data_IF_891259456179
#
_entry.id   IF_891259456179
#
_cell.length_a   1.000
_cell.length_b   1.000
_cell.length_c   1.000
_cell.angle_alpha   90.00
_cell.angle_beta   90.00
_cell.angle_gamma   90.00
#
_symmetry.space_group_name_H-M   'P 1'
#
loop_
_entity.id
_entity.type
_entity.pdbx_description
1 polymer ?
#
# COMPACT_ATOMS: atom_id res chain seq x y z
N UNK A 1 -7.86 -0.81 12.64
CA UNK A 1 -7.28 0.42 11.89
C UNK A 1 -6.18 -0.07 11.35
N UNK A 2 -5.07 0.18 10.73
CA UNK A 2 -4.14 -0.39 10.35
C UNK A 2 -3.27 1.24 10.43
N UNK A 3 -2.07 1.10 9.84
CA UNK A 3 -1.11 2.87 9.84
C UNK A 3 -0.79 2.49 8.71
N UNK A 4 -0.68 3.84 7.86
CA UNK A 4 -0.30 3.98 6.86
C UNK A 4 1.11 4.80 6.84
N UNK A 5 1.83 4.93 5.82
CA UNK A 5 2.91 6.14 6.07
C UNK A 5 3.25 5.97 3.92
N UNK A 6 3.10 7.24 3.42
CA UNK A 6 3.38 7.23 1.94
C UNK A 6 4.41 8.59 2.43
N UNK A 7 5.84 8.72 1.43
CA UNK A 7 6.36 10.19 1.35
C UNK A 7 6.93 9.56 -0.07
N UNK A 8 7.46 10.94 -0.88
CA UNK A 8 7.83 11.18 -1.86
C UNK A 8 9.11 12.39 -1.57
N UNK A 9 10.39 11.74 -1.05
CA UNK A 9 11.38 12.44 -1.27
C UNK A 9 12.69 12.13 -2.17
N UNK A 10 14.14 13.12 -2.06
CA UNK A 10 15.03 13.15 -2.95
C UNK A 10 15.54 12.61 -2.42
N UNK A 11 17.32 12.07 -2.19
CA UNK A 11 17.76 11.10 -2.09
C UNK A 11 18.64 11.75 -0.61
N UNK A 12 18.71 12.94 -0.72
CA UNK A 12 19.30 14.33 0.12
C UNK A 12 18.31 14.68 1.16
N UNK A 13 17.41 13.70 1.67
CA UNK A 13 16.43 14.03 2.67
C UNK A 13 15.84 12.76 3.23
N UNK A 14 17.42 11.44 2.78
CA UNK A 14 17.01 9.98 3.59
C UNK A 14 17.00 9.82 5.02
N UNK A 15 17.81 11.02 5.33
CA UNK A 15 17.67 11.12 6.86
C UNK A 15 16.52 11.03 8.01
N UNK A 16 15.57 12.28 6.63
CA UNK A 16 14.69 12.86 7.75
C UNK A 16 13.35 11.89 7.20
N UNK A 17 13.65 11.20 6.33
CA UNK A 17 12.58 9.80 6.19
C UNK A 17 12.94 8.64 6.85
N UNK A 18 14.53 8.46 7.33
CA UNK A 18 14.91 7.77 8.36
C UNK A 18 13.96 8.06 9.80
N UNK A 19 14.03 9.27 10.33
CA UNK A 19 13.21 9.86 11.49
C UNK A 19 11.70 9.55 11.18
N UNK A 20 10.78 9.83 10.48
CA UNK A 20 9.83 9.61 9.88
C UNK A 20 9.27 8.49 10.18
N UNK A 21 10.16 7.28 9.07
CA UNK A 21 9.93 5.95 9.35
C UNK A 21 9.75 5.10 10.53
N UNK A 22 11.15 5.47 11.46
CA UNK A 22 11.67 4.96 13.03
C UNK A 22 10.14 5.45 13.79
N UNK A 23 9.49 6.83 13.48
CA UNK A 23 8.28 7.49 14.19
C UNK A 23 7.28 6.48 13.84
N UNK A 24 6.80 6.53 12.70
CA UNK A 24 5.94 5.12 12.33
C UNK A 24 6.25 3.51 12.91
N UNK A 25 7.28 3.64 13.33
CA UNK A 25 7.40 1.55 13.53
C UNK A 25 7.22 1.95 15.05
N UNK A 26 7.50 3.18 15.92
CA UNK A 26 7.21 3.07 17.41
C UNK A 26 5.46 3.30 17.32
N UNK A 27 4.97 4.39 16.79
CA UNK A 27 3.54 4.53 16.59
C UNK A 27 3.15 2.81 16.18
N UNK A 28 3.29 2.08 15.55
CA UNK A 28 2.80 0.91 14.88
C UNK A 28 3.09 -0.05 16.63
N UNK A 29 4.04 0.32 17.35
CA UNK A 29 4.09 -0.78 18.56
C UNK A 29 3.39 -0.58 19.21
N UNK A 30 3.02 0.81 19.74
CA UNK A 30 2.30 1.16 20.82
C UNK A 30 1.64 2.70 20.21
N UNK A 31 0.20 2.52 19.87
CA UNK A 31 -0.45 3.18 18.97
C UNK A 31 -1.58 3.63 20.25
N UNK A 32 -1.51 5.18 21.05
CA UNK A 32 -2.62 5.52 21.72
C UNK A 32 -4.16 6.07 21.70
N UNK A 33 -4.29 5.88 20.11
CA UNK A 33 -5.76 6.30 19.26
C UNK A 33 -5.96 4.92 19.40
N UNK A 34 -5.57 4.00 19.29
CA UNK A 34 -6.30 2.17 18.53
C UNK A 34 -6.39 2.22 20.18
N UNK A 35 -5.60 2.26 21.40
CA UNK A 35 -5.68 1.56 22.84
C UNK A 35 -7.09 2.48 23.77
N UNK A 36 -7.44 3.63 22.92
CA UNK A 36 -8.56 4.72 23.12
C UNK A 36 -9.93 3.54 22.81
N UNK A 37 -9.97 3.52 21.63
CA UNK A 37 -10.84 2.95 20.39
C UNK A 37 -11.33 1.72 20.89
N UNK A 38 -10.28 0.75 20.97
CA UNK A 38 -10.28 -0.74 21.04
C UNK A 38 -9.08 -1.54 22.38
N UNK A 39 -9.69 -2.88 22.57
CA UNK A 39 -8.51 -3.27 23.34
C UNK A 39 -7.18 -3.85 22.86
N UNK A 40 -7.21 -3.14 21.83
CA UNK A 40 -5.72 -3.42 21.25
C UNK A 40 -4.79 -2.16 21.46
N UNK A 41 -3.43 -2.23 21.27
CA UNK A 41 -2.63 -1.15 21.31
C UNK A 41 -1.30 -1.26 20.37
N UNK A 42 -1.35 -1.89 19.53
CA UNK A 42 -0.48 -2.39 18.25
C UNK A 42 -0.93 -2.63 17.30
N UNK A 43 0.19 -2.90 15.73
CA UNK A 43 -0.42 -3.04 14.88
C UNK A 43 0.35 -4.63 14.75
N UNK A 44 0.57 -5.34 15.26
CA UNK A 44 0.85 -6.55 15.02
C UNK A 44 0.72 -7.32 14.10
N UNK A 45 -0.20 -8.06 12.97
CA UNK A 45 -0.85 -8.53 12.13
C UNK A 45 0.44 -8.90 10.43
N UNK A 46 1.58 -7.87 10.50
CA UNK A 46 2.10 -7.73 10.18
C UNK A 46 2.49 -6.33 9.29
N UNK A 47 3.62 -6.30 8.25
CA UNK A 47 3.73 -5.28 7.28
C UNK A 47 4.48 -5.71 6.15
N UNK A 48 4.82 -4.01 5.27
CA UNK A 48 5.27 -4.41 3.90
C UNK A 48 5.26 -2.96 3.68
N UNK A 49 6.53 -2.68 2.33
CA UNK A 49 6.60 -1.80 1.77
C UNK A 49 6.57 -1.47 0.05
N UNK A 50 6.46 -0.89 -0.71
CA UNK A 50 6.92 -0.92 -1.81
C UNK A 50 7.12 0.66 -1.93
N UNK A 51 8.50 0.66 -3.17
CA UNK A 51 9.47 1.81 -3.25
C UNK A 51 9.51 1.76 -4.82
N UNK A 52 9.59 3.16 -5.52
CA UNK A 52 10.06 3.17 -6.64
C UNK A 52 11.17 4.21 -6.52
N UNK A 53 12.27 4.62 -7.07
CA UNK A 53 13.06 5.16 -7.75
C UNK A 53 13.68 5.36 -8.90
N UNK A 54 14.51 6.15 -9.01
CA UNK A 54 15.23 6.27 -10.10
C UNK A 54 16.88 5.80 -9.67
N UNK A 55 17.65 4.92 -10.61
CA UNK A 55 18.89 4.94 -10.41
C UNK A 55 19.28 4.52 -11.75
N UNK A 56 20.42 6.03 -12.10
CA UNK A 56 20.98 5.85 -13.13
C UNK A 56 19.40 6.33 -14.39
N UNK A 57 18.53 7.31 -13.65
CA UNK A 57 17.37 7.20 -14.86
C UNK A 57 16.72 5.95 -14.93
N UNK A 58 17.13 4.49 -14.60
CA UNK A 58 16.45 3.23 -14.59
C UNK A 58 15.05 3.49 -13.27
N UNK A 59 14.14 3.44 -13.77
CA UNK A 59 13.25 2.58 -12.49
C UNK A 59 13.75 1.36 -11.73
N UNK A 60 13.29 1.80 -10.40
CA UNK A 60 14.02 0.17 -9.83
C UNK A 60 12.84 0.50 -8.74
N UNK A 61 12.57 -0.98 -8.59
CA UNK A 61 11.41 -1.23 -7.42
C UNK A 61 11.86 -2.12 -6.15
N UNK A 62 11.86 -1.72 -4.89
CA UNK A 62 11.87 -2.17 -3.45
C UNK A 62 10.32 -3.12 -2.87
N UNK A 63 10.32 -3.85 -3.26
CA UNK A 63 8.92 -4.60 -2.73
C UNK A 63 9.45 -5.63 -1.35
N UNK A 64 8.49 -5.68 -0.53
CA UNK A 64 8.61 -6.67 0.29
C UNK A 64 7.02 -6.80 1.17
N UNK A 65 6.86 -7.91 1.97
CA UNK A 65 5.58 -7.70 2.92
C UNK A 65 6.04 -9.24 3.87
N UNK A 66 5.69 -9.16 4.74
CA UNK A 66 6.34 -9.94 6.16
C UNK A 66 4.42 -9.99 6.99
N UNK A 67 4.78 -11.25 7.76
CA UNK A 67 3.62 -11.46 8.56
C UNK A 67 4.36 -10.83 10.41
N UNK A 68 5.65 -11.09 10.37
CA UNK A 68 6.10 -10.01 11.42
C UNK A 68 5.79 -8.58 11.62
N UNK A 69 5.45 -8.25 12.95
CA UNK A 69 5.41 -6.56 12.73
C UNK A 69 6.31 -5.85 12.56
N UNK A 70 6.29 -4.99 12.32
CA UNK A 70 7.36 -3.90 11.87
C UNK A 70 9.02 -3.44 12.65
N UNK A 71 8.16 -3.76 14.12
CA UNK A 71 8.80 -3.60 14.98
C UNK A 71 9.69 -4.51 15.80
N UNK A 72 9.36 -5.63 15.05
CA UNK A 72 10.14 -7.26 15.03
C UNK A 72 11.49 -7.19 14.71
N UNK A 73 12.57 -7.59 15.80
CA UNK A 73 13.94 -7.49 15.35
C UNK A 73 14.03 -7.63 13.94
N UNK A 74 14.13 -8.97 13.34
CA UNK A 74 14.29 -9.40 12.11
C UNK A 74 13.73 -8.53 11.14
N UNK A 75 12.25 -7.65 10.88
CA UNK A 75 11.83 -6.53 10.38
C UNK A 75 12.57 -5.47 10.39
N UNK A 76 13.40 -4.87 11.58
CA UNK A 76 14.13 -3.86 11.66
C UNK A 76 15.43 -3.93 10.73
N UNK A 77 16.02 -5.07 10.88
CA UNK A 77 17.19 -5.42 9.41
C UNK A 77 16.48 -5.34 8.66
N UNK A 78 15.17 -6.04 8.24
CA UNK A 78 14.94 -6.00 6.84
C UNK A 78 14.73 -4.34 6.31
N UNK A 79 13.97 -3.22 7.46
CA UNK A 79 14.40 -2.55 6.79
C UNK A 79 15.16 -1.49 6.94
N UNK A 80 16.30 -1.66 7.62
CA UNK A 80 17.85 -1.11 7.31
C UNK A 80 18.34 -1.32 5.90
N UNK A 81 18.18 -2.84 5.58
CA UNK A 81 18.73 -2.83 4.03
C UNK A 81 17.90 -2.33 3.29
N UNK A 82 16.64 -1.92 3.13
CA UNK A 82 15.55 -1.32 1.90
C UNK A 82 16.26 0.22 2.08
N UNK A 83 16.95 0.65 3.39
CA UNK A 83 17.18 2.25 3.25
C UNK A 83 18.35 2.53 2.98
N UNK A 84 19.19 1.21 2.98
CA UNK A 84 20.43 1.39 2.39
C UNK A 84 19.95 1.11 0.74
N UNK A 85 19.28 0.40 0.31
CA UNK A 85 18.86 0.42 -0.89
C UNK A 85 18.21 1.48 -1.99
N UNK A 86 17.89 2.30 -0.98
CA UNK A 86 17.31 3.48 -1.20
C UNK A 86 18.28 4.65 -1.70
N UNK A 87 19.08 4.75 -0.91
CA UNK A 87 20.33 5.63 -0.73
C UNK A 87 21.12 5.77 -1.98
N UNK A 88 20.72 4.71 -3.00
CA UNK A 88 21.26 4.24 -4.53
C UNK A 88 20.51 5.31 -5.08
N UNK A 89 19.24 5.95 -5.00
CA UNK A 89 18.05 6.33 -5.77
C UNK A 89 18.34 7.71 -5.82
N UNK A 90 17.86 8.49 -6.58
CA UNK A 90 17.88 10.32 -6.74
C UNK A 90 16.01 10.68 -6.42
N UNK A 91 14.83 9.97 -6.67
CA UNK A 91 13.90 10.47 -6.37
C UNK A 91 12.92 9.05 -5.93
N UNK A 92 12.66 9.10 -4.78
CA UNK A 92 11.95 7.87 -4.22
C UNK A 92 10.77 8.45 -3.72
N UNK A 93 9.28 7.70 -3.95
CA UNK A 93 8.60 7.26 -3.72
C UNK A 93 8.13 6.23 -2.76
N UNK A 94 7.41 6.49 -1.60
CA UNK A 94 7.59 4.58 -0.99
C UNK A 94 5.78 4.93 0.10
N UNK A 95 5.55 3.70 -0.11
CA UNK A 95 4.57 3.32 0.88
C UNK A 95 4.39 2.51 1.60
N UNK A 96 4.85 2.49 2.64
CA UNK A 96 4.69 1.41 4.07
C UNK A 96 3.05 1.12 4.98
N UNK A 97 2.99 -0.16 4.86
CA UNK A 97 1.84 -0.33 5.94
C UNK A 97 1.97 -1.39 6.88
N UNK A 98 1.56 -0.90 7.77
CA UNK A 98 1.86 -1.90 9.16
C UNK A 98 0.12 -2.53 9.33
N UNK A 99 -0.40 -3.72 9.38
CA UNK A 99 -1.27 -3.88 9.16
C UNK A 99 -1.95 -4.37 10.78
N UNK A 100 -3.53 -4.48 11.14
CA UNK A 100 -4.00 -4.96 11.74
C UNK A 100 -4.87 -5.51 11.62
N UNK A 101 -5.00 -6.75 11.00
CA UNK A 101 -6.17 -7.41 10.78
C UNK A 101 -7.89 -7.46 11.37
N UNK A 102 -8.80 -7.16 10.62
CA UNK A 102 -9.94 -7.10 11.13
C UNK A 102 -10.63 -9.22 11.56
N UNK A 103 -11.27 -8.91 12.59
CA UNK A 103 -11.73 -10.63 12.74
C UNK A 103 -12.60 -11.34 11.51
N UNK A 104 -12.49 -10.20 10.58
CA UNK A 104 -14.13 -10.60 9.46
C UNK A 104 -12.99 -11.04 7.91
N UNK A 105 -11.59 -10.55 8.28
CA UNK A 105 -10.60 -10.61 7.05
C UNK A 105 -9.69 -11.50 7.00
N UNK A 106 -9.62 -12.18 5.70
CA UNK A 106 -8.57 -13.32 5.83
C UNK A 106 -7.12 -13.12 6.40
N UNK A 107 -6.76 -13.81 7.03
CA UNK A 107 -5.15 -13.75 7.76
C UNK A 107 -3.99 -14.52 6.67
N UNK A 108 -3.17 -14.08 7.01
CA UNK A 108 -1.86 -14.76 6.18
C UNK A 108 -1.03 -13.34 5.43
N UNK A 109 0.53 -13.77 5.03
CA UNK A 109 1.51 -12.77 4.03
C UNK A 109 0.69 -12.28 3.12
N UNK A 110 -0.10 -13.24 2.36
CA UNK A 110 -0.41 -12.62 0.69
C UNK A 110 -1.67 -11.66 1.13
N UNK A 111 -2.31 -11.32 2.49
CA UNK A 111 -3.36 -10.47 2.65
C UNK A 111 -2.70 -9.11 2.92
N UNK A 112 -1.44 -9.21 3.58
CA UNK A 112 -0.80 -8.21 3.76
C UNK A 112 -0.34 -7.16 3.16
N UNK A 113 -0.74 -5.57 2.86
CA UNK A 113 0.06 -4.94 2.04
C UNK A 113 1.36 -4.36 1.85
N UNK A 114 1.75 -4.04 0.97
CA UNK A 114 0.83 -3.19 -0.10
C UNK A 114 0.41 -4.86 -1.20
N UNK A 115 -0.38 -4.21 -1.80
CA UNK A 115 -1.31 -5.39 -2.98
C UNK A 115 -0.61 -4.96 -4.27
N UNK A 116 0.46 -5.40 -4.80
CA UNK A 116 1.03 -6.02 -5.75
C UNK A 116 -0.07 -6.19 -7.45
N UNK A 117 -0.20 -5.36 -7.89
CA UNK A 117 -0.88 -6.01 -9.38
C UNK A 117 -0.69 -5.39 -10.08
N UNK A 118 -0.14 -6.34 -11.43
CA UNK A 118 0.49 -6.42 -12.95
C UNK A 118 -0.67 -6.42 -13.66
N UNK A 119 -0.64 -5.72 -14.43
CA UNK A 119 -1.81 -5.36 -15.81
C UNK A 119 -1.09 -5.24 -17.09
N UNK A 120 -1.65 -5.64 -17.99
CA UNK A 120 -0.67 -5.27 -19.52
C UNK A 120 0.13 -4.16 -19.74
N UNK A 121 -0.37 -2.86 -19.61
CA UNK A 121 0.33 -1.90 -19.43
C UNK A 121 0.57 -0.56 -18.09
N UNK A 122 0.57 -1.42 -17.29
CA UNK A 122 1.20 -1.11 -15.75
C UNK A 122 1.01 -1.87 -14.24
N UNK A 123 1.65 -1.50 -13.87
CA UNK A 123 1.91 -2.18 -12.56
C UNK A 123 1.64 -1.05 -11.16
N UNK A 124 0.82 -1.75 -10.18
CA UNK A 124 0.37 -0.95 -8.95
C UNK A 124 0.67 -1.47 -8.04
N UNK A 125 1.52 -0.66 -7.02
CA UNK A 125 1.44 -1.11 -5.42
C UNK A 125 -0.02 -0.27 -4.71
N UNK A 126 -0.45 -1.21 -3.98
CA UNK A 126 -1.81 0.00 -3.36
C UNK A 126 -1.70 -0.52 -2.15
N UNK A 127 -2.38 0.36 -1.01
CA UNK A 127 -2.13 0.43 0.62
C UNK A 127 -3.43 0.67 0.61
N UNK A 128 -4.49 0.35 1.59
CA UNK A 128 -5.25 1.09 1.94
C UNK A 128 -5.36 0.37 3.90
N UNK A 129 -6.35 1.62 4.72
CA UNK A 129 -6.68 1.65 5.97
C UNK A 129 -8.07 2.09 5.91
N UNK A 130 -9.28 0.85 5.84
CA UNK A 130 -10.51 1.67 5.82
C UNK A 130 -11.30 -0.25 5.68
N UNK A 131 -12.44 0.36 5.29
CA UNK A 131 -13.47 -0.74 4.53
C UNK A 131 -14.38 -0.99 3.50
N UNK A 132 -14.44 -1.38 2.40
CA UNK A 132 -15.31 -1.62 1.21
C UNK A 132 -16.16 -2.39 1.32
N UNK A 133 -17.20 -2.41 0.87
CA UNK A 133 -18.24 -3.55 0.10
C UNK A 133 -17.61 -4.34 -0.47
N UNK A 134 -17.40 -5.16 -0.35
CA UNK A 134 -15.86 -5.84 -1.19
C UNK A 134 -17.11 -7.14 -1.72
N UNK A 135 -18.42 -7.46 -1.16
CA UNK A 135 -19.64 -8.22 -1.82
C UNK A 135 -19.98 -7.56 -3.66
N UNK A 136 -20.65 -6.34 -3.05
CA UNK A 136 -20.85 -5.61 -4.38
C UNK A 136 -19.33 -4.88 -5.22
N UNK A 137 -18.72 -4.65 -4.60
CA UNK A 137 -17.32 -4.55 -5.66
C UNK A 137 -16.75 -5.75 -6.49
N UNK A 138 -16.80 -6.49 -6.13
CA UNK A 138 -16.44 -7.98 -6.74
C UNK A 138 -17.44 -8.54 -7.91
N UNK A 139 -19.03 -8.14 -7.67
CA UNK A 139 -19.76 -8.03 -8.67
C UNK A 139 -19.40 -7.26 -9.80
N UNK A 140 -19.02 -6.02 -9.26
CA UNK A 140 -18.54 -4.73 -10.76
C UNK A 140 -17.30 -5.36 -11.51
N UNK A 141 -16.36 -6.31 -10.78
CA UNK A 141 -14.91 -6.60 -11.30
C UNK A 141 -15.08 -8.51 -11.55
N UNK A 142 -16.30 -8.95 -11.85
CA UNK A 142 -16.20 -10.22 -11.71
C UNK A 142 -15.35 -11.19 -11.19
N UNK A 143 -15.19 -11.26 -9.70
CA UNK A 143 -14.29 -11.75 -9.33
C UNK A 143 -14.95 -12.33 -7.72
N UNK A 144 -14.57 -13.74 -7.26
CA UNK A 144 -15.29 -13.92 -6.12
C UNK A 144 -14.55 -13.21 -5.14
N UNK A 145 -15.78 -12.61 -4.24
CA UNK A 145 -15.49 -11.71 -2.87
C UNK A 145 -14.83 -13.11 -1.33
N UNK A 146 -14.74 -14.31 -1.27
CA UNK A 146 -13.74 -14.73 -0.57
C UNK A 146 -12.67 -16.01 -0.78
N UNK A 147 -12.27 -15.36 -1.48
CA UNK A 147 -10.50 -15.36 -2.14
C UNK A 147 -9.76 -14.03 -1.80
N UNK A 148 -10.38 -13.29 -1.54
CA UNK A 148 -9.19 -11.47 -1.38
C UNK A 148 -9.74 -10.79 0.05
N UNK A 149 -9.11 -10.41 0.47
CA UNK A 149 -9.19 -9.23 1.63
C UNK A 149 -10.23 -7.79 0.36
N UNK A 150 -11.17 -7.29 0.91
CA UNK A 150 -11.40 -5.81 0.49
C UNK A 150 -10.64 -4.93 -0.07
N UNK A 151 -9.51 -4.43 0.65
CA UNK A 151 -8.67 -3.80 -0.14
C UNK A 151 -7.90 -4.42 -1.11
N UNK A 152 -7.84 -5.62 -0.87
CA UNK A 152 -7.18 -6.57 -2.68
C UNK A 152 -8.19 -5.73 -3.62
N UNK A 153 -9.19 -6.15 -3.28
CA UNK A 153 -10.42 -6.09 -4.27
C UNK A 153 -10.44 -4.74 -4.85
N UNK A 154 -10.10 -4.02 -4.21
CA UNK A 154 -9.86 -2.59 -4.63
C UNK A 154 -8.56 -2.32 -5.28
N UNK A 155 -7.62 -2.67 -4.89
CA UNK A 155 -6.74 -2.50 -5.93
C UNK A 155 -6.58 -3.36 -7.08
N UNK A 156 -7.63 -4.69 -7.32
CA UNK A 156 -7.93 -5.01 -8.63
C UNK A 156 -8.83 -4.19 -9.66
N UNK A 157 -9.81 -3.71 -8.56
CA UNK A 157 -10.57 -2.37 -9.46
C UNK A 157 -9.61 -1.12 -9.75
N UNK A 158 -9.15 -0.65 -8.69
CA UNK A 158 -7.97 0.42 -9.56
C UNK A 158 -7.61 0.39 -10.42
N UNK A 159 -6.41 -0.90 -10.67
CA UNK A 159 -5.31 -1.63 -11.65
C UNK A 159 -5.93 -1.87 -12.89
N UNK A 160 -7.59 -2.36 -12.67
CA UNK A 160 -8.42 -2.72 -14.25
C UNK A 160 -9.20 -1.46 -14.73
N UNK A 161 -9.13 -0.13 -13.81
CA UNK A 161 -9.55 1.17 -14.47
C UNK A 161 -8.45 1.59 -15.00
N UNK A 162 -7.48 1.78 -14.32
CA UNK A 162 -6.05 2.71 -14.99
C UNK A 162 -5.62 1.80 -16.09
N UNK A 163 -5.45 0.15 -16.45
CA UNK A 163 -4.94 0.09 -17.46
C UNK A 163 -5.80 0.32 -18.54
N UNK A 164 -6.78 0.33 -18.67
CA UNK A 164 -7.98 0.78 -19.97
C UNK A 164 -7.40 2.14 -19.63
N UNK A 165 -7.27 3.49 -19.29
CA UNK A 165 -7.51 4.76 -19.25
C UNK A 165 -5.41 4.49 -19.83
N UNK A 166 -4.80 3.37 -19.59
CA UNK A 166 -3.62 3.89 -20.56
C UNK A 166 -3.86 3.37 -21.92
N UNK A 167 -4.35 2.34 -22.05
CA UNK A 167 -5.05 1.41 -23.79
C UNK A 167 -5.28 2.63 -24.18
N UNK A 168 -6.30 3.76 -23.96
CA UNK A 168 -7.19 4.65 -24.81
C UNK A 168 -6.14 5.86 -24.79
N UNK A 169 -4.85 5.79 -24.09
CA UNK A 169 -3.72 7.33 -23.85
C UNK A 169 -4.79 8.37 -23.37
N UNK A 170 -5.42 8.06 -22.55
CA UNK A 170 -6.08 9.23 -21.97
C UNK A 170 -5.65 9.89 -20.49
N UNK A 171 -5.61 11.06 -20.23
CA UNK A 171 -5.58 11.59 -18.83
C UNK A 171 -4.80 10.63 -17.79
N UNK A 172 -4.48 10.41 -16.92
CA UNK A 172 -3.99 9.46 -16.18
C UNK A 172 -4.47 9.64 -15.15
N UNK A 173 -3.74 11.30 -14.80
CA UNK A 173 -4.30 11.83 -13.35
C UNK A 173 -5.51 12.21 -13.06
N UNK A 174 -6.48 12.55 -14.20
CA UNK A 174 -7.79 12.76 -14.25
C UNK A 174 -8.44 11.05 -13.96
N UNK A 175 -7.46 10.04 -14.25
CA UNK A 175 -8.31 8.46 -13.81
C UNK A 175 -7.96 7.99 -13.07
N UNK A 176 -6.98 8.64 -12.01
CA UNK A 176 -6.74 8.22 -10.89
C UNK A 176 -7.80 8.80 -10.43
N UNK A 177 -8.41 10.22 -9.96
CA UNK A 177 -9.08 10.83 -9.41
C UNK A 177 -10.21 9.89 -9.72
N UNK A 178 -11.31 9.75 -10.63
CA UNK A 178 -12.08 9.13 -11.13
C UNK A 178 -12.52 7.71 -10.37
N UNK A 179 -11.04 6.74 -11.03
CA UNK A 179 -11.03 5.89 -9.85
C UNK A 179 -11.47 5.82 -8.66
N UNK A 180 -11.03 6.65 -8.01
CA UNK A 180 -11.08 6.85 -6.65
C UNK A 180 -12.62 7.14 -6.42
N UNK A 181 -13.21 8.57 -7.05
CA UNK A 181 -14.63 8.89 -7.03
C UNK A 181 -15.49 7.70 -7.03
N UNK A 182 -15.26 6.76 -7.76
CA UNK A 182 -15.88 5.82 -8.22
C UNK A 182 -15.86 4.56 -6.73
N UNK A 183 -14.51 4.50 -6.35
CA UNK A 183 -14.21 3.41 -5.66
C UNK A 183 -15.08 3.84 -4.02
N UNK A 184 -14.96 4.93 -3.68
CA UNK A 184 -15.85 5.75 -2.51
C UNK A 184 -17.00 5.39 -2.30
N UNK A 185 -17.94 5.20 -3.41
CA UNK A 185 -19.55 4.78 -3.63
C UNK A 185 -19.28 3.21 -2.76
N UNK A 186 -18.84 2.71 -3.04
CA UNK A 186 -18.55 1.21 -1.86
C UNK A 186 -17.47 1.32 -0.56
N UNK A 187 -17.73 2.49 -0.54
CA UNK A 187 -17.10 2.15 0.93
C UNK A 187 -18.30 2.51 2.25
N UNK A 188 -17.50 0.77 2.96
CA UNK A 188 -18.77 1.25 4.18
C UNK A 188 -18.55 2.37 5.21
N UNK A 189 -20.57 2.11 5.75
CA UNK A 189 -20.85 2.97 6.28
C UNK A 189 -19.81 3.31 7.65
N UNK A 190 -19.30 4.51 8.38
CA UNK A 190 -18.50 4.64 9.35
C UNK A 190 -17.23 4.38 8.80
N UNK A 191 -16.40 3.77 7.90
CA UNK A 191 -15.49 3.29 7.23
C UNK A 191 -14.37 4.38 6.64
N UNK A 192 -13.00 4.42 6.59
CA UNK A 192 -12.34 5.38 5.93
C UNK A 192 -12.23 4.64 4.11
N UNK A 193 -11.48 5.32 3.47
CA UNK A 193 -10.90 5.12 2.51
C UNK A 193 -9.28 5.37 2.24
N UNK A 194 -8.55 5.54 3.54
CA UNK A 194 -7.35 6.11 3.63
C UNK A 194 -6.40 5.14 2.54
N UNK A 195 -6.04 5.74 1.10
CA UNK A 195 -5.10 4.82 0.36
C UNK A 195 -3.56 5.39 0.16
N UNK A 196 -2.64 4.84 -0.45
CA UNK A 196 -1.96 4.86 -0.95
C UNK A 196 -1.80 4.04 -2.68
N UNK A 197 -1.05 4.92 -3.45
CA UNK A 197 -1.04 3.96 -4.71
C UNK A 197 0.40 4.82 -5.18
N UNK A 198 1.53 3.55 -5.74
CA UNK A 198 2.34 3.66 -6.52
C UNK A 198 1.99 3.07 -7.71
N UNK A 199 2.27 3.55 -8.86
CA UNK A 199 2.08 3.32 -9.87
C UNK A 199 3.27 3.34 -11.18
N UNK A 200 3.94 2.50 -11.66
CA UNK A 200 4.78 2.82 -12.75
C UNK A 200 4.12 2.40 -14.18
N UNK A 201 4.22 2.75 -15.59
CA UNK A 201 3.49 2.77 -16.08
C UNK A 201 4.00 3.11 -17.93
N UNK A 202 4.10 2.57 -18.94
CA UNK A 202 4.87 2.77 -20.32
C UNK A 202 6.73 2.34 -19.61
N UNK A 203 6.97 1.98 -18.66
CA UNK A 203 8.25 1.26 -18.18
C UNK A 203 8.17 0.26 -17.13
N UNK A 204 7.12 -0.80 -17.55
CA UNK A 204 6.55 -2.17 -16.68
C UNK A 204 8.25 -3.10 -16.88
N UNK A 205 8.64 -3.54 -15.62
CA UNK A 205 9.82 -4.58 -15.64
C UNK A 205 9.63 -5.67 -16.21
N UNK A 206 8.26 -5.50 -16.44
CA UNK A 206 7.89 -6.89 -17.01
C UNK A 206 7.23 -6.59 -18.34
#
# INVERSE_FOLDING_TARGET
MCRILISSFNTDKIDVFKDILNSFIKSSERDILLEKLSNRSSHSDGWGLASIGLANNTPSILFHKTLLPIYHSQSRDIVELFIKRMELYDNIKVIVHSRLSSRREPYGERYSHPFEVLENNLTIWFIHNGGVDKKELSKEIGINPYYYSDSWISAIYISKYLNKCVEKETDLDNCVIDSYRNLIKYTIENSALDTGLLLLYKDTPY
#
